data_IF_351954162562
#
_entry.id   IF_351954162562
#
_cell.length_a   1.000
_cell.length_b   1.000
_cell.length_c   1.000
_cell.angle_alpha   90.00
_cell.angle_beta   90.00
_cell.angle_gamma   90.00
#
_symmetry.space_group_name_H-M   'P 1'
#
loop_
_entity.id
_entity.type
_entity.pdbx_description
1 polymer ?
#
# COMPACT_ATOMS: atom_id res chain seq x y z
N UNK A 1 14.31 19.42 1.63
CA UNK A 1 15.03 19.98 2.60
C UNK A 1 14.81 18.64 4.13
N UNK A 2 15.85 18.87 5.12
CA UNK A 2 15.98 17.65 6.08
C UNK A 2 14.59 17.62 6.85
N UNK A 3 13.77 18.96 7.24
CA UNK A 3 12.92 19.42 7.90
C UNK A 3 11.24 18.53 7.04
N UNK A 4 11.07 18.66 5.56
CA UNK A 4 10.30 18.51 5.07
C UNK A 4 10.16 16.70 4.88
N UNK A 5 11.25 15.84 5.01
CA UNK A 5 11.51 14.24 5.10
C UNK A 5 11.24 14.23 6.53
N UNK A 6 11.37 14.32 7.72
CA UNK A 6 11.22 14.28 8.92
C UNK A 6 9.41 14.25 9.01
N UNK A 7 8.31 14.89 8.30
CA UNK A 7 7.22 15.22 8.41
C UNK A 7 6.74 13.92 7.54
N UNK A 8 7.32 13.49 6.55
CA UNK A 8 7.01 12.39 5.78
C UNK A 8 6.96 11.10 6.29
N UNK A 9 8.37 11.10 7.29
CA UNK A 9 8.79 10.10 7.63
C UNK A 9 7.20 9.37 8.91
N UNK A 10 7.35 11.19 9.54
CA UNK A 10 6.52 10.70 10.90
C UNK A 10 5.29 10.32 10.58
N UNK A 11 4.24 10.93 9.44
CA UNK A 11 3.11 10.30 8.93
C UNK A 11 2.79 9.01 8.85
N UNK A 12 4.54 8.22 7.91
CA UNK A 12 4.25 6.81 7.26
C UNK A 12 4.53 6.56 9.14
N UNK A 13 4.75 6.84 9.88
CA UNK A 13 4.99 6.07 11.56
C UNK A 13 3.57 5.97 11.53
N UNK A 14 2.90 7.01 11.53
CA UNK A 14 1.44 7.23 12.37
C UNK A 14 0.95 6.54 11.72
N UNK A 15 0.10 6.02 10.43
CA UNK A 15 -0.19 5.34 9.55
C UNK A 15 0.07 3.44 9.64
N UNK A 16 1.08 3.64 10.21
CA UNK A 16 1.66 2.13 10.48
C UNK A 16 1.71 2.00 12.19
N UNK A 17 1.15 2.58 12.75
CA UNK A 17 0.34 2.30 14.30
C UNK A 17 2.27 2.24 14.82
N UNK A 18 3.10 3.12 14.22
CA UNK A 18 4.47 2.90 14.85
C UNK A 18 5.46 4.08 15.48
N UNK A 19 5.66 3.67 17.02
CA UNK A 19 5.52 4.88 17.97
C UNK A 19 7.32 5.18 17.54
N UNK A 20 6.97 6.71 16.89
CA UNK A 20 8.40 7.23 16.22
C UNK A 20 9.65 7.23 17.15
N UNK A 21 8.77 7.02 19.22
CA UNK A 21 9.93 7.56 19.98
C UNK A 21 10.50 6.23 20.36
N UNK A 22 9.74 4.58 20.18
CA UNK A 22 10.48 3.67 20.22
C UNK A 22 11.17 2.71 19.16
N UNK A 23 11.70 3.63 18.47
CA UNK A 23 12.72 3.69 17.39
C UNK A 23 13.86 3.75 17.71
N UNK A 24 14.86 2.85 17.53
CA UNK A 24 16.19 2.84 17.64
C UNK A 24 17.17 3.95 17.29
N UNK A 25 16.32 4.98 16.77
CA UNK A 25 17.16 6.15 16.16
C UNK A 25 16.96 7.73 16.69
N UNK A 26 17.94 7.57 18.14
CA UNK A 26 18.16 8.69 18.66
C UNK A 26 19.22 9.80 18.00
N UNK A 27 19.86 9.27 16.49
CA UNK A 27 20.79 10.39 16.19
C UNK A 27 21.27 9.79 14.60
N UNK A 28 20.54 9.45 13.82
CA UNK A 28 20.67 8.75 12.80
C UNK A 28 19.83 9.66 11.57
N UNK A 29 20.16 9.34 10.32
CA UNK A 29 19.74 10.29 9.41
C UNK A 29 18.55 9.48 8.75
N UNK A 30 17.75 9.59 8.93
CA UNK A 30 16.64 9.04 8.11
C UNK A 30 16.94 8.48 6.40
N UNK A 31 17.40 7.31 6.26
CA UNK A 31 16.93 7.08 4.97
C UNK A 31 16.41 7.27 3.55
N UNK A 32 16.05 7.06 2.88
CA UNK A 32 15.35 6.33 2.06
C UNK A 32 15.21 5.47 1.98
N UNK A 33 15.51 3.93 2.25
CA UNK A 33 15.28 2.88 2.69
C UNK A 33 14.19 2.70 3.37
N UNK A 34 14.71 3.63 5.03
CA UNK A 34 13.58 3.38 5.82
C UNK A 34 11.84 3.93 5.32
N UNK A 35 12.41 5.23 4.33
CA UNK A 35 10.97 5.48 3.95
C UNK A 35 10.49 4.10 3.20
N UNK A 36 11.14 3.51 1.47
CA UNK A 36 10.60 2.66 1.39
C UNK A 36 10.18 1.23 1.71
N UNK A 37 10.61 1.13 2.88
CA UNK A 37 10.11 -0.41 4.05
C UNK A 37 8.74 0.62 5.05
N UNK A 38 8.37 1.96 5.12
CA UNK A 38 7.33 1.99 6.12
C UNK A 38 5.99 1.96 4.60
N UNK A 39 6.18 2.06 3.45
CA UNK A 39 5.22 1.88 2.24
C UNK A 39 4.94 0.11 2.36
N UNK A 40 5.82 -0.70 2.86
CA UNK A 40 5.55 -1.93 2.12
C UNK A 40 4.40 -2.22 2.77
N UNK A 41 4.14 -2.45 4.01
CA UNK A 41 2.60 -2.76 4.53
C UNK A 41 1.20 -2.91 3.86
N UNK A 42 1.79 -1.10 3.40
CA UNK A 42 0.22 -0.78 2.38
C UNK A 42 0.49 -1.22 1.02
N UNK A 43 1.42 -1.36 0.29
CA UNK A 43 1.05 -1.86 -0.74
C UNK A 43 1.33 -3.58 -0.48
N UNK A 44 1.53 -4.19 0.62
CA UNK A 44 1.25 -5.17 0.62
C UNK A 44 -0.44 -5.86 0.92
N UNK A 45 -0.80 -5.00 1.58
CA UNK A 45 -2.79 -4.90 1.74
C UNK A 45 -3.33 -4.86 0.80
N UNK A 46 -2.82 -3.70 -0.08
CA UNK A 46 -3.80 -3.26 -1.53
C UNK A 46 -3.34 -4.91 -2.45
N UNK A 47 -2.20 -5.19 -2.52
CA UNK A 47 -2.07 -6.65 -3.45
C UNK A 47 -2.63 -7.77 -2.73
N UNK A 48 -2.71 -8.36 -1.56
CA UNK A 48 -3.79 -9.10 -1.10
C UNK A 48 -4.78 -8.90 -0.96
N UNK A 49 -5.42 -7.76 -1.05
CA UNK A 49 -6.89 -7.79 -1.36
C UNK A 49 -7.64 -8.34 -2.54
N UNK A 50 -6.82 -8.53 -3.63
CA UNK A 50 -7.14 -8.97 -4.84
C UNK A 50 -6.74 -10.82 -4.84
N UNK A 51 -6.36 -11.28 -3.41
CA UNK A 51 -5.77 -12.53 -3.13
C UNK A 51 -4.58 -12.61 -3.56
N UNK A 52 -3.78 -13.81 -3.32
CA UNK A 52 -2.58 -14.14 -3.89
C UNK A 52 -2.31 -14.74 -5.26
N UNK A 53 -1.17 -13.90 -5.69
CA UNK A 53 -0.82 -13.95 -7.05
C UNK A 53 -0.76 -15.68 -7.74
N UNK A 54 -1.16 -15.73 -8.76
CA UNK A 54 -1.51 -17.03 -8.80
C UNK A 54 -0.23 -17.11 -10.55
N UNK A 55 0.25 -18.05 -10.85
CA UNK A 55 0.74 -17.80 -12.23
C UNK A 55 0.74 -19.42 -12.53
N UNK A 56 1.05 -19.83 -14.42
CA UNK A 56 1.14 -21.14 -14.35
C UNK A 56 2.43 -21.63 -14.38
N UNK A 57 2.72 -22.35 -13.62
CA UNK A 57 4.33 -23.19 -13.43
C UNK A 57 4.20 -24.65 -13.85
N UNK A 58 5.18 -24.79 -14.69
CA UNK A 58 5.59 -26.26 -15.06
C UNK A 58 6.42 -26.81 -14.37
N UNK A 59 5.46 -28.03 -13.70
CA UNK A 59 6.63 -28.91 -13.42
C UNK A 59 6.62 -30.02 -13.94
N UNK A 60 7.96 -30.52 -13.52
CA UNK A 60 8.55 -31.86 -14.69
C UNK A 60 8.69 -33.18 -13.57
N UNK A 61 8.36 -34.51 -13.46
CA UNK A 61 7.67 -35.40 -13.03
C UNK A 61 8.20 -36.74 -13.80
N UNK A 62 8.25 -37.53 -12.75
CA UNK A 62 8.82 -38.92 -12.91
C UNK A 62 8.48 -40.26 -12.13
N UNK A 63 7.25 -40.41 -12.20
CA UNK A 63 6.62 -41.46 -11.61
C UNK A 63 5.21 -42.20 -12.26
N UNK A 64 4.76 -43.48 -11.69
CA UNK A 64 3.62 -44.12 -12.25
C UNK A 64 2.65 -43.57 -12.72
N UNK A 65 2.40 -42.39 -11.83
CA UNK A 65 0.92 -41.60 -12.12
C UNK A 65 1.05 -40.12 -12.22
N UNK A 66 0.81 -40.56 -13.98
CA UNK A 66 0.91 -39.36 -15.23
C UNK A 66 -0.42 -38.53 -14.77
N UNK A 67 0.00 -37.50 -14.66
CA UNK A 67 -1.17 -36.45 -14.16
C UNK A 67 -1.20 -35.25 -15.42
N UNK A 68 -0.05 -35.28 -16.70
CA UNK A 68 -0.04 -34.40 -17.44
C UNK A 68 0.73 -34.72 -19.08
N UNK A 69 1.38 -34.09 -19.61
CA UNK A 69 1.76 -34.37 -21.20
C UNK A 69 2.74 -34.94 -20.51
N UNK A 70 2.89 -36.06 -21.61
CA UNK A 70 4.30 -37.16 -21.41
C UNK A 70 5.62 -36.21 -22.10
N UNK A 71 6.22 -36.29 -21.25
CA UNK A 71 7.66 -35.86 -21.77
C UNK A 71 8.74 -36.42 -22.62
N UNK A 72 8.13 -36.81 -24.16
CA UNK A 72 8.77 -37.97 -24.54
C UNK A 72 10.26 -38.40 -24.76
N UNK A 73 10.97 -37.19 -25.05
CA UNK A 73 12.53 -37.33 -24.94
C UNK A 73 13.04 -37.53 -23.26
N UNK A 74 12.93 -36.93 -22.21
CA UNK A 74 13.22 -37.25 -21.21
C UNK A 74 12.61 -38.46 -20.82
N UNK A 75 11.28 -38.94 -21.42
CA UNK A 75 10.97 -40.63 -21.07
C UNK A 75 11.74 -41.70 -21.29
N UNK A 76 12.52 -41.55 -22.87
CA UNK A 76 12.85 -41.91 -23.44
C UNK A 76 14.61 -42.29 -22.71
N UNK A 77 15.32 -40.97 -22.29
CA UNK A 77 16.62 -41.19 -21.57
C UNK A 77 16.71 -41.60 -20.51
N UNK A 78 15.30 -41.49 -19.71
CA UNK A 78 15.44 -42.35 -18.10
C UNK A 78 14.78 -43.44 -17.99
N UNK A 79 13.60 -43.96 -19.05
CA UNK A 79 13.53 -44.80 -18.39
C UNK A 79 13.24 -45.80 -19.38
N UNK A 80 14.12 -46.28 -20.47
CA UNK A 80 14.62 -47.43 -21.49
C UNK A 80 15.72 -48.08 -20.56
N UNK A 81 15.48 -49.08 -20.21
CA UNK A 81 13.93 -50.23 -20.66
C UNK A 81 13.38 -49.10 -19.22
N UNK A 82 12.21 -49.57 -20.15
CA UNK A 82 10.25 -49.55 -18.93
C UNK A 82 10.39 -49.95 -17.59
N UNK A 83 10.48 -49.43 -16.52
CA UNK A 83 10.73 -49.51 -15.02
C UNK A 83 9.20 -49.36 -14.10
N UNK A 84 8.11 -49.02 -15.09
CA UNK A 84 6.93 -48.31 -14.59
C UNK A 84 6.89 -47.06 -14.39
N UNK A 85 8.03 -46.30 -14.56
CA UNK A 85 7.94 -45.06 -14.39
C UNK A 85 7.53 -43.99 -15.99
N UNK A 86 6.81 -43.02 -15.95
CA UNK A 86 6.92 -42.06 -16.76
C UNK A 86 7.04 -40.82 -16.62
N UNK A 87 8.03 -39.96 -17.49
CA UNK A 87 8.53 -38.77 -17.15
C UNK A 87 7.33 -37.82 -18.53
N UNK A 88 6.64 -37.15 -17.14
CA UNK A 88 5.56 -36.22 -17.87
C UNK A 88 5.47 -34.68 -17.51
N UNK A 89 5.42 -33.74 -17.68
CA UNK A 89 5.37 -32.32 -17.52
C UNK A 89 4.26 -32.09 -17.37
N UNK A 90 3.42 -31.42 -16.30
CA UNK A 90 2.15 -30.79 -15.15
C UNK A 90 2.50 -29.72 -15.57
N UNK A 91 1.61 -28.22 -15.85
CA UNK A 91 1.21 -27.33 -15.99
C UNK A 91 -0.19 -26.74 -14.67
N UNK A 92 0.00 -26.57 -13.86
CA UNK A 92 -0.41 -25.80 -12.82
C UNK A 92 -0.27 -24.90 -12.39
N UNK A 93 -1.66 -23.84 -11.63
CA UNK A 93 -1.63 -22.94 -11.07
C UNK A 93 -1.08 -22.60 -9.79
N UNK A 94 -0.37 -21.93 -9.71
CA UNK A 94 0.82 -22.19 -8.49
C UNK A 94 0.93 -20.63 -7.72
N UNK A 95 0.91 -20.55 -6.63
CA UNK A 95 1.06 -19.60 -5.26
C UNK A 95 2.45 -19.58 -5.52
N UNK A 96 3.30 -20.04 -5.65
CA UNK A 96 4.54 -20.20 -5.25
C UNK A 96 5.22 -19.90 -6.26
N UNK A 97 5.24 -18.62 -6.92
CA UNK A 97 5.94 -18.42 -8.23
C UNK A 97 7.12 -17.01 -7.85
N UNK A 98 7.99 -16.58 -8.88
CA UNK A 98 8.76 -15.49 -8.60
C UNK A 98 8.61 -14.18 -7.99
N UNK A 99 6.84 -14.33 -8.56
CA UNK A 99 6.82 -12.62 -7.45
C UNK A 99 6.38 -12.61 -5.95
N UNK A 100 5.82 -13.84 -5.76
CA UNK A 100 5.69 -14.37 -4.22
C UNK A 100 6.85 -14.41 -3.34
N UNK A 101 8.07 -15.08 -4.00
CA UNK A 101 9.34 -15.19 -3.75
C UNK A 101 9.84 -14.02 -3.48
N UNK A 102 9.66 -12.87 -4.14
CA UNK A 102 10.24 -11.26 -4.47
C UNK A 102 9.77 -10.68 -3.19
N UNK A 103 8.28 -11.01 -3.27
CA UNK A 103 8.03 -10.48 -1.55
C UNK A 103 8.05 -11.14 -0.83
N UNK A 104 8.48 -12.47 -0.37
CA UNK A 104 9.04 -13.26 0.64
C UNK A 104 10.24 -12.92 1.02
N UNK A 105 11.31 -12.78 -0.15
CA UNK A 105 12.63 -12.13 -0.38
C UNK A 105 12.79 -10.95 0.94
N UNK A 106 11.96 -10.11 0.64
CA UNK A 106 11.49 -8.42 1.09
C UNK A 106 10.90 -8.57 2.25
N UNK A 107 10.32 -9.36 2.82
CA UNK A 107 9.75 -9.58 4.24
C UNK A 107 11.03 -9.99 4.76
N UNK A 108 11.63 -11.35 4.87
CA UNK A 108 12.83 -12.01 5.09
C UNK A 108 14.19 -10.53 5.31
N UNK A 109 14.12 -9.60 4.46
CA UNK A 109 15.48 -8.22 4.35
C UNK A 109 14.67 -7.59 5.58
N UNK A 110 13.22 -6.85 5.28
CA UNK A 110 12.56 -5.92 6.49
C UNK A 110 12.50 -6.55 7.75
N UNK A 111 12.56 -7.98 7.84
CA UNK A 111 12.69 -8.38 9.35
C UNK A 111 14.21 -8.25 10.23
N UNK A 112 15.13 -7.95 9.16
CA UNK A 112 16.36 -7.69 10.13
C UNK A 112 16.78 -6.33 10.07
N UNK A 113 15.93 -5.63 9.55
CA UNK A 113 15.84 -3.83 9.81
C UNK A 113 15.48 -3.77 11.34
N UNK A 114 16.36 -3.00 12.12
CA UNK A 114 15.90 -2.66 13.38
C UNK A 114 14.45 -2.39 13.37
N UNK A 115 14.00 -1.31 12.64
CA UNK A 115 12.39 -1.37 12.42
C UNK A 115 11.65 -2.77 11.86
N UNK A 116 12.38 -3.31 11.35
CA UNK A 116 11.31 -4.27 10.49
C UNK A 116 10.47 -5.13 11.32
N UNK A 117 10.53 -5.57 12.71
CA UNK A 117 9.74 -6.22 13.18
C UNK A 117 8.26 -5.47 13.74
N UNK A 118 8.76 -4.23 14.11
CA UNK A 118 7.80 -3.19 14.68
C UNK A 118 6.66 -3.07 13.44
N UNK A 119 7.43 -3.10 11.88
CA UNK A 119 6.50 -2.88 10.94
C UNK A 119 5.91 -3.93 10.28
N UNK A 120 6.37 -5.03 10.56
CA UNK A 120 5.69 -6.39 9.75
C UNK A 120 4.51 -7.08 10.50
N UNK A 121 4.45 -6.77 11.87
CA UNK A 121 3.42 -6.97 13.13
C UNK A 121 3.09 -5.96 13.68
N UNK A 122 2.60 -4.03 12.47
CA UNK A 122 2.08 -3.27 13.42
C UNK A 122 0.90 -3.48 13.70
N UNK A 123 0.11 -4.46 12.86
CA UNK A 123 -1.45 -4.56 13.10
C UNK A 123 -1.43 -6.09 12.64
N UNK A 124 -2.86 -6.45 13.22
CA UNK A 124 -3.12 -8.26 12.89
C UNK A 124 -3.71 -8.29 11.14
N UNK A 125 -3.67 -7.56 10.67
CA UNK A 125 -3.70 -7.56 9.34
C UNK A 125 -2.63 -7.98 8.65
N UNK A 126 -1.69 -6.92 8.92
CA UNK A 126 -0.55 -6.95 7.95
C UNK A 126 0.46 -8.42 8.41
N UNK A 127 0.27 -8.71 9.96
CA UNK A 127 0.50 -10.24 10.19
C UNK A 127 0.36 -11.05 9.55
N UNK A 128 -0.84 -11.27 10.02
CA UNK A 128 -1.91 -12.35 8.71
C UNK A 128 -1.01 -12.59 7.39
N UNK A 129 -0.98 -11.30 6.66
CA UNK A 129 -0.78 -11.02 5.27
C UNK A 129 0.83 -11.71 5.04
N UNK A 130 1.62 -11.28 6.43
CA UNK A 130 3.21 -11.71 6.26
C UNK A 130 2.88 -13.13 6.39
N UNK A 131 2.20 -13.96 7.14
CA UNK A 131 1.97 -15.21 7.44
C UNK A 131 1.41 -16.16 6.33
N UNK A 132 0.66 -15.41 5.44
CA UNK A 132 0.27 -16.11 4.01
C UNK A 132 1.11 -16.07 2.65
N UNK A 133 1.78 -14.80 3.07
CA UNK A 133 3.16 -14.96 2.16
C UNK A 133 4.18 -16.08 2.28
N UNK A 134 4.72 -16.07 4.05
CA UNK A 134 5.20 -17.08 4.52
C UNK A 134 4.79 -18.77 3.58
N UNK A 135 3.50 -19.11 4.04
CA UNK A 135 2.53 -20.41 3.91
C UNK A 135 2.48 -20.83 2.24
N UNK A 136 2.78 -19.40 1.48
CA UNK A 136 2.24 -19.69 0.27
C UNK A 136 3.73 -19.71 -0.72
N UNK A 137 5.06 -19.86 -0.33
CA UNK A 137 6.30 -20.10 -0.85
C UNK A 137 6.85 -21.29 0.25
N UNK A 138 6.70 -22.58 0.18
CA UNK A 138 7.24 -23.48 0.83
C UNK A 138 9.01 -23.63 0.08
N UNK A 139 8.68 -23.25 -0.77
CA UNK A 139 10.26 -23.57 -1.70
C UNK A 139 11.57 -22.57 -1.77
N UNK A 140 10.99 -21.98 -0.87
CA UNK A 140 11.76 -19.87 -0.62
C UNK A 140 13.49 -20.59 0.27
N UNK A 141 14.62 -20.14 -0.55
CA UNK A 141 15.92 -20.34 -0.14
C UNK A 141 16.41 -18.65 -0.33
N UNK A 142 17.04 -18.50 0.72
CA UNK A 142 18.14 -17.11 0.66
C UNK A 142 18.76 -16.89 -0.37
N UNK A 143 19.48 -18.04 -0.71
CA UNK A 143 20.10 -18.46 -1.88
C UNK A 143 20.00 -18.18 -3.29
N UNK A 144 18.51 -18.13 -3.57
CA UNK A 144 17.80 -17.84 -4.81
C UNK A 144 17.41 -16.73 -5.45
N UNK A 145 17.79 -15.54 -4.07
CA UNK A 145 17.62 -13.82 -4.53
C UNK A 145 17.99 -13.30 -5.27
N UNK A 146 19.15 -14.06 -5.82
CA UNK A 146 19.63 -12.95 -7.44
C UNK A 146 18.74 -13.49 -8.24
N UNK A 147 18.10 -14.63 -8.61
CA UNK A 147 17.75 -15.54 -9.48
C UNK A 147 15.97 -15.08 -9.25
N UNK A 148 15.82 -14.54 -8.43
CA UNK A 148 14.30 -14.41 -7.97
C UNK A 148 14.34 -12.52 -8.66
N UNK A 149 14.89 -12.03 -7.98
CA UNK A 149 15.62 -10.26 -8.53
C UNK A 149 15.50 -9.99 -10.03
N UNK A 150 16.38 -11.01 -11.01
CA UNK A 150 16.40 -11.30 -12.06
C UNK A 150 15.27 -11.74 -12.53
N UNK A 151 14.42 -12.74 -12.47
CA UNK A 151 12.98 -13.20 -12.95
C UNK A 151 11.73 -12.09 -12.79
N UNK A 152 12.42 -10.75 -11.88
CA UNK A 152 11.53 -9.83 -11.60
C UNK A 152 11.54 -8.21 -11.79
N UNK A 153 12.89 -8.25 -13.06
CA UNK A 153 13.14 -7.55 -13.81
C UNK A 153 12.19 -6.88 -14.26
N UNK A 154 11.41 -7.82 -15.36
CA UNK A 154 10.17 -6.68 -16.09
C UNK A 154 8.79 -7.23 -14.58
N UNK A 155 7.89 -5.94 -14.99
CA UNK A 155 7.16 -5.78 -13.97
C UNK A 155 6.02 -6.65 -14.64
N UNK A 156 5.52 -7.23 -13.89
CA UNK A 156 4.13 -8.07 -14.04
C UNK A 156 2.77 -7.13 -14.56
N UNK A 157 2.10 -7.69 -15.72
CA UNK A 157 0.85 -6.88 -15.96
C UNK A 157 0.09 -7.45 -16.15
N UNK A 158 -1.00 -7.81 -14.93
CA UNK A 158 -1.83 -8.86 -14.96
C UNK A 158 -3.45 -7.74 -14.98
N UNK A 159 -4.32 -7.96 -15.49
CA UNK A 159 -5.84 -7.37 -15.36
C UNK A 159 -6.32 -7.10 -13.93
N UNK A 160 -6.24 -8.67 -13.63
CA UNK A 160 -6.74 -9.15 -12.46
C UNK A 160 -5.83 -8.73 -10.90
N UNK A 161 -4.53 -8.58 -11.06
CA UNK A 161 -3.40 -8.40 -9.94
C UNK A 161 -3.01 -6.67 -10.21
N UNK A 162 -3.67 -5.95 -10.12
CA UNK A 162 -3.16 -4.55 -10.82
C UNK A 162 -2.47 -4.19 -9.70
N UNK A 163 -2.88 -4.31 -8.25
CA UNK A 163 -2.10 -3.84 -7.24
C UNK A 163 -0.61 -4.52 -7.16
N UNK A 164 -0.51 -5.96 -7.77
CA UNK A 164 1.31 -6.32 -7.46
C UNK A 164 1.52 -5.46 -7.94
N UNK A 165 1.89 -4.72 -8.99
CA UNK A 165 2.34 -4.27 -9.81
C UNK A 165 3.40 -3.08 -8.97
N UNK A 166 2.97 -2.19 -8.58
CA UNK A 166 3.16 -1.06 -7.44
C UNK A 166 3.99 -2.31 -6.55
N UNK A 167 3.75 -2.92 -5.68
CA UNK A 167 4.67 -3.55 -4.86
C UNK A 167 5.45 -4.61 -5.30
N UNK A 168 5.41 -5.15 -6.50
CA UNK A 168 6.73 -5.60 -7.30
C UNK A 168 7.51 -4.41 -7.60
N UNK A 169 7.47 -3.70 -7.23
CA UNK A 169 8.28 -2.67 -7.81
C UNK A 169 8.84 -1.99 -6.57
N UNK A 170 8.01 -1.57 -5.42
CA UNK A 170 8.83 -1.11 -4.07
C UNK A 170 9.35 -2.72 -3.53
N UNK A 171 9.21 -3.82 -3.85
CA UNK A 171 9.94 -4.93 -3.58
C UNK A 171 11.51 -4.74 -3.75
N UNK A 172 11.72 -4.34 -5.40
CA UNK A 172 12.50 -4.75 -6.24
C UNK A 172 13.67 -3.40 -5.42
N UNK A 173 12.79 -1.99 -5.27
CA UNK A 173 13.57 -0.88 -4.89
C UNK A 173 14.32 -0.84 -3.69
N UNK A 174 13.68 -1.80 -2.68
CA UNK A 174 14.71 -2.25 -1.21
C UNK A 174 15.13 -3.24 -1.47
N UNK A 175 15.17 -4.18 -2.36
CA UNK A 175 16.43 -5.43 -2.04
C UNK A 175 17.01 -4.38 -3.37
N UNK A 176 17.13 -3.76 -4.15
CA UNK A 176 18.35 -3.44 -4.76
C UNK A 176 19.05 -2.13 -3.91
N UNK A 177 18.60 -1.19 -3.05
CA UNK A 177 19.13 -0.68 -2.27
C UNK A 177 20.48 -1.20 -1.35
N UNK A 178 19.75 -2.42 -0.79
CA UNK A 178 20.99 -3.41 -0.14
C UNK A 178 22.25 -3.61 -1.10
N UNK A 179 22.19 -3.82 -2.27
CA UNK A 179 23.51 -4.02 -2.92
C UNK A 179 23.97 -2.50 -2.91
N UNK A 180 23.61 -1.48 -2.98
CA UNK A 180 24.18 -0.32 -3.41
C UNK A 180 24.72 0.14 -1.61
N UNK A 181 24.13 -0.55 -0.75
CA UNK A 181 25.03 -0.24 0.48
C UNK A 181 26.01 -1.18 0.47
N UNK A 182 26.41 -2.04 0.07
CA UNK A 182 27.21 -3.38 0.03
C UNK A 182 28.20 -3.02 -0.76
N UNK A 183 28.50 -1.70 -1.18
CA UNK A 183 29.67 -1.31 -1.98
C UNK A 183 29.40 -1.83 -3.94
N UNK A 184 28.13 -2.54 -3.85
CA UNK A 184 28.07 -2.46 -5.54
C UNK A 184 27.21 -1.53 -6.44
N UNK A 185 28.57 -0.64 -6.72
CA UNK A 185 28.26 0.54 -7.84
C UNK A 185 27.21 -0.04 -8.43
N UNK A 186 25.83 0.86 -8.81
CA UNK A 186 24.76 1.74 -9.43
C UNK A 186 24.67 3.16 -9.70
N UNK A 187 24.73 3.59 -10.45
CA UNK A 187 24.75 4.97 -10.96
C UNK A 187 23.17 5.19 -11.16
N UNK A 188 22.03 4.30 -10.41
CA UNK A 188 20.63 4.20 -11.00
C UNK A 188 20.08 5.11 -9.45
N UNK A 189 19.57 6.13 -9.58
CA UNK A 189 18.67 7.12 -8.71
C UNK A 189 17.14 6.56 -8.92
N UNK A 190 17.12 5.49 -8.15
CA UNK A 190 15.29 5.15 -7.86
C UNK A 190 14.52 6.42 -7.11
N UNK A 191 13.64 7.16 -8.05
CA UNK A 191 12.81 7.75 -7.23
C UNK A 191 11.38 7.22 -7.66
N UNK A 192 11.08 7.51 -5.87
CA UNK A 192 10.16 7.13 -4.97
C UNK A 192 8.87 7.93 -5.67
N UNK A 193 7.75 6.87 -6.40
CA UNK A 193 6.90 8.18 -6.76
C UNK A 193 5.74 7.30 -5.52
N UNK A 194 4.42 8.02 -4.81
CA UNK A 194 3.80 7.51 -3.91
C UNK A 194 2.61 8.69 -3.88
N UNK A 195 1.29 8.41 -3.57
CA UNK A 195 0.27 8.97 -3.84
C UNK A 195 0.44 9.90 -2.31
N UNK A 196 0.65 10.91 -2.30
CA UNK A 196 0.84 11.71 -0.79
C UNK A 196 -0.70 12.21 -0.52
N UNK A 197 -1.32 12.65 -1.46
CA UNK A 197 -3.11 12.59 -1.07
C UNK A 197 -3.51 11.33 0.03
N UNK A 198 -3.40 10.22 -0.73
CA UNK A 198 -3.17 8.94 0.19
C UNK A 198 -3.29 9.23 1.84
N UNK A 199 -1.42 9.16 1.83
CA UNK A 199 -0.59 9.60 2.85
C UNK A 199 -1.85 10.53 3.86
N UNK A 200 -1.87 11.60 3.19
CA UNK A 200 -2.74 12.84 3.89
C UNK A 200 -3.50 12.09 5.02
N UNK A 201 -4.29 11.72 3.75
CA UNK A 201 -6.04 10.93 4.28
C UNK A 201 -5.76 9.94 5.55
N UNK A 202 -4.70 9.31 5.47
CA UNK A 202 -4.86 7.93 6.40
C UNK A 202 -4.14 8.65 7.53
N UNK A 203 -3.41 9.76 7.41
CA UNK A 203 -2.81 10.35 8.33
C UNK A 203 -3.79 11.12 9.12
N UNK A 204 -4.55 12.21 8.63
CA UNK A 204 -5.37 12.36 9.28
C UNK A 204 -6.70 11.30 9.97
N UNK A 205 -7.03 10.21 9.35
CA UNK A 205 -8.04 9.54 9.77
C UNK A 205 -7.28 8.44 11.15
N UNK A 206 -6.22 8.17 10.97
CA UNK A 206 -5.46 8.01 12.63
C UNK A 206 -5.41 8.93 13.58
N UNK A 207 -5.29 9.92 13.69
CA UNK A 207 -5.72 10.95 14.34
C UNK A 207 -6.82 11.32 14.93
N UNK A 208 -7.79 11.20 13.77
CA UNK A 208 -9.33 11.70 14.12
C UNK A 208 -10.25 10.65 14.66
N UNK A 209 -10.11 9.51 13.87
CA UNK A 209 -10.21 8.12 14.45
C UNK A 209 -11.01 7.87 16.03
N UNK A 210 -9.87 8.70 16.55
CA UNK A 210 -9.53 8.41 18.17
C UNK A 210 -10.99 9.14 18.74
N UNK A 211 -11.23 10.71 17.89
CA UNK A 211 -12.19 11.84 17.94
C UNK A 211 -14.32 11.41 17.75
N UNK A 212 -13.82 9.91 17.28
CA UNK A 212 -14.95 9.69 16.56
C UNK A 212 -15.67 9.93 15.27
N UNK A 213 -14.31 10.27 14.59
CA UNK A 213 -14.51 10.40 13.24
C UNK A 213 -14.22 9.20 12.55
N UNK A 214 -15.46 8.55 11.45
CA UNK A 214 -15.47 7.32 10.56
C UNK A 214 -14.95 7.77 9.33
N UNK A 215 -13.59 6.96 8.23
CA UNK A 215 -13.24 7.32 7.74
C UNK A 215 -13.68 6.58 6.29
N UNK A 216 -14.38 6.38 5.56
CA UNK A 216 -14.71 6.03 4.29
C UNK A 216 -13.94 5.34 3.41
N UNK A 217 -13.52 3.71 3.05
CA UNK A 217 -12.65 3.22 2.12
C UNK A 217 -12.58 3.53 0.99
N UNK A 218 -12.59 4.76 -0.35
CA UNK A 218 -12.55 4.82 -1.70
C UNK A 218 -12.76 3.20 -2.41
N UNK A 219 -11.13 2.96 -2.18
CA UNK A 219 -10.75 1.89 -2.27
C UNK A 219 -11.55 0.94 -2.23
N UNK A 220 -11.70 0.20 -1.01
CA UNK A 220 -12.53 -0.97 -0.89
C UNK A 220 -14.21 -0.79 -1.08
N UNK A 221 -14.36 0.33 -1.61
CA UNK A 221 -15.97 0.75 -2.34
C UNK A 221 -16.90 0.67 -0.42
N UNK A 222 -16.34 0.75 0.70
CA UNK A 222 -16.99 0.70 2.09
C UNK A 222 -17.27 2.01 2.43
N UNK A 223 -18.57 2.11 3.16
CA UNK A 223 -18.84 4.08 3.41
C UNK A 223 -19.19 4.69 2.01
N UNK A 224 -19.68 4.09 1.21
CA UNK A 224 -19.67 5.21 0.67
C UNK A 224 -21.64 5.93 0.61
N UNK A 225 -21.46 7.47 0.41
CA UNK A 225 -22.76 7.93 0.21
C UNK A 225 -23.32 7.92 -1.31
N UNK A 226 -24.77 8.40 -1.15
CA UNK A 226 -25.38 8.48 -2.65
C UNK A 226 -25.74 9.68 -3.05
N UNK A 227 -25.91 10.49 -4.18
CA UNK A 227 -26.08 11.57 -4.01
C UNK A 227 -27.56 11.87 -4.32
N UNK A 228 -27.67 10.54 -5.19
CA UNK A 228 -29.26 10.66 -5.72
C UNK A 228 -30.01 9.47 -5.38
N UNK A 229 -31.60 9.39 -4.86
CA UNK A 229 -32.55 8.48 -3.98
C UNK A 229 -32.34 7.05 -4.37
N UNK A 230 -31.63 6.69 -6.21
CA UNK A 230 -32.00 5.66 -6.86
C UNK A 230 -30.94 4.62 -6.21
N UNK A 231 -29.60 5.40 -4.96
CA UNK A 231 -28.35 4.92 -5.08
C UNK A 231 -27.50 5.15 -6.06
N UNK A 232 -27.87 6.11 -7.02
CA UNK A 232 -26.66 6.10 -8.40
C UNK A 232 -25.69 7.15 -7.20
N UNK A 233 -24.83 8.09 -8.42
CA UNK A 233 -23.50 8.70 -8.13
C UNK A 233 -23.15 8.76 -6.51
N UNK A 234 -22.33 7.65 -6.15
CA UNK A 234 -21.96 6.94 -4.86
C UNK A 234 -20.34 8.15 -4.89
N UNK A 235 -19.91 8.55 -3.72
CA UNK A 235 -19.29 9.23 -3.14
C UNK A 235 -18.88 8.86 -1.60
N UNK A 236 -17.36 9.55 -1.42
CA UNK A 236 -16.90 9.17 0.18
C UNK A 236 -16.16 10.30 0.18
N UNK A 237 -16.62 11.09 1.28
CA UNK A 237 -15.98 11.59 2.43
C UNK A 237 -14.82 11.19 2.87
N UNK A 238 -14.08 12.39 2.70
CA UNK A 238 -12.82 11.53 4.09
C UNK A 238 -13.16 11.04 5.37
N UNK A 239 -13.54 12.08 5.70
CA UNK A 239 -13.77 11.74 6.99
C UNK A 239 -15.16 12.86 7.59
N UNK A 240 -15.89 12.10 8.68
CA UNK A 240 -17.20 12.19 9.20
C UNK A 240 -17.23 11.62 10.59
N UNK A 241 -17.85 12.44 11.03
CA UNK A 241 -18.91 12.44 12.52
C UNK A 241 -19.93 12.94 12.83
N UNK A 242 -20.78 11.48 12.81
CA UNK A 242 -22.08 11.36 12.86
C UNK A 242 -22.62 12.25 13.90
N UNK A 243 -22.33 12.37 15.12
CA UNK A 243 -23.10 12.88 16.11
C UNK A 243 -22.86 14.31 16.05
N UNK A 244 -21.27 14.36 15.84
CA UNK A 244 -21.70 16.25 15.77
C UNK A 244 -22.04 16.90 14.47
N UNK A 245 -22.09 16.06 13.39
CA UNK A 245 -22.94 16.33 12.13
C UNK A 245 -21.52 17.37 11.84
N UNK A 246 -20.29 16.86 11.29
CA UNK A 246 -19.13 17.19 10.56
C UNK A 246 -18.75 16.25 9.13
N UNK A 247 -18.64 17.54 8.37
CA UNK A 247 -17.96 16.11 7.28
C UNK A 247 -16.41 16.80 6.78
N UNK A 248 -16.03 16.50 7.01
CA UNK A 248 -14.72 16.92 6.61
C UNK A 248 -13.89 16.01 5.17
N UNK A 249 -13.34 16.97 4.05
CA UNK A 249 -11.86 16.58 3.20
C UNK A 249 -10.44 16.81 3.42
N UNK A 250 -9.60 15.71 3.08
CA UNK A 250 -8.40 16.35 3.01
C UNK A 250 -7.79 16.63 1.91
N UNK A 251 -7.34 17.90 1.84
CA UNK A 251 -6.47 18.57 0.52
C UNK A 251 -5.09 18.24 0.67
N UNK A 252 -4.23 17.15 0.01
CA UNK A 252 -2.80 17.54 -0.29
C UNK A 252 -2.25 18.67 -0.99
N UNK A 253 -2.44 20.15 -1.18
CA UNK A 253 -1.96 20.93 -1.63
C UNK A 253 -1.52 22.11 -0.73
N UNK A 254 -0.70 22.31 -1.02
CA UNK A 254 0.18 23.59 -0.42
C UNK A 254 -0.75 25.31 -0.80
N UNK A 255 -1.80 25.51 0.91
CA UNK A 255 -2.75 26.88 0.38
C UNK A 255 -1.68 27.74 1.25
N UNK A 256 -1.13 28.24 0.73
CA UNK A 256 0.12 29.94 1.25
C UNK A 256 -0.60 30.78 1.53
N UNK A 257 -1.61 31.46 1.12
CA UNK A 257 -2.57 32.25 1.60
C UNK A 257 -4.09 32.95 1.28
N UNK A 258 -4.62 31.87 1.36
CA UNK A 258 -6.18 31.61 1.64
C UNK A 258 -6.64 32.42 2.91
N UNK A 259 -6.89 33.56 2.62
CA UNK A 259 -7.43 34.65 3.79
C UNK A 259 -9.07 34.24 4.52
N UNK A 260 -9.56 33.82 3.43
CA UNK A 260 -11.23 33.49 3.26
C UNK A 260 -11.79 32.17 2.71
N UNK A 261 -12.76 32.05 3.10
CA UNK A 261 -13.00 30.42 2.44
C UNK A 261 -13.50 30.68 0.69
N UNK A 262 -13.63 31.41 0.45
CA UNK A 262 -13.59 32.21 -1.34
C UNK A 262 -11.96 31.88 -2.02
N UNK A 263 -11.50 31.77 -1.04
CA UNK A 263 -10.01 31.78 -1.58
C UNK A 263 -9.48 30.50 -2.22
N UNK A 264 -10.46 29.55 -1.89
CA UNK A 264 -9.74 28.10 -1.93
C UNK A 264 -11.15 28.01 -3.27
N UNK A 265 -9.65 26.46 -4.06
CA UNK A 265 -10.31 25.95 -4.94
C UNK A 265 -12.18 25.70 -4.76
N UNK A 266 -12.98 26.17 -6.36
CA UNK A 266 -14.41 25.75 -5.94
C UNK A 266 -14.80 24.95 -6.18
N UNK A 267 -14.18 24.02 -6.78
CA UNK A 267 -14.79 22.40 -6.87
C UNK A 267 -14.14 21.87 -5.34
N UNK A 268 -13.51 22.17 -4.50
CA UNK A 268 -13.12 21.49 -3.29
C UNK A 268 -14.40 22.15 -2.30
N UNK A 269 -14.68 23.18 -2.80
CA UNK A 269 -15.66 24.23 -1.75
C UNK A 269 -17.31 23.20 -2.32
N UNK A 270 -17.29 22.94 -3.71
CA UNK A 270 -18.80 22.46 -4.04
C UNK A 270 -18.81 20.86 -3.12
N UNK A 271 -17.47 20.09 -3.47
CA UNK A 271 -17.49 18.86 -2.97
C UNK A 271 -18.12 18.62 -1.66
N UNK A 272 -17.54 19.58 -1.18
CA UNK A 272 -17.89 19.42 0.73
C UNK A 272 -19.15 20.00 1.11
N UNK A 273 -20.08 20.85 -0.08
CA UNK A 273 -21.20 21.30 0.53
C UNK A 273 -22.36 20.09 -0.20
N UNK A 274 -21.83 19.77 -1.00
CA UNK A 274 -22.70 18.06 -1.60
C UNK A 274 -22.11 17.45 -0.73
N UNK A 275 -21.71 17.26 0.19
CA UNK A 275 -21.16 16.18 1.54
C UNK A 275 -22.17 16.85 2.42
N UNK A 276 -22.18 17.93 3.21
CA UNK A 276 -22.98 18.30 3.81
C UNK A 276 -24.32 18.57 3.83
N UNK A 277 -24.77 18.45 2.35
CA UNK A 277 -26.27 18.44 1.89
C UNK A 277 -26.92 16.47 2.10
N UNK A 278 -25.85 15.84 1.38
CA UNK A 278 -26.47 14.67 2.06
C UNK A 278 -26.55 13.77 3.13
N UNK A 279 -25.25 14.37 3.61
CA UNK A 279 -24.91 13.80 4.92
C UNK A 279 -25.77 14.49 6.26
N UNK A 280 -26.69 15.02 6.12
CA UNK A 280 -27.14 16.66 7.00
C UNK A 280 -26.23 16.93 7.67
N UNK A 281 -25.19 17.36 7.21
CA UNK A 281 -24.28 17.93 8.33
C UNK A 281 -24.35 19.78 8.50
N UNK A 282 -23.94 19.95 9.86
CA UNK A 282 -24.29 21.51 9.90
C UNK A 282 -22.35 22.51 9.99
N UNK A 283 -21.72 20.93 9.94
CA UNK A 283 -20.15 21.93 9.92
C UNK A 283 -19.69 20.99 8.20
N UNK A 284 -19.12 21.69 7.42
CA UNK A 284 -18.02 21.25 6.54
C UNK A 284 -16.45 21.88 6.53
N UNK A 285 -15.58 20.80 6.25
CA UNK A 285 -14.09 21.54 6.56
C UNK A 285 -13.53 20.71 5.17
N UNK A 286 -12.23 21.57 5.05
CA UNK A 286 -11.17 21.63 4.12
C UNK A 286 -9.62 21.70 5.23
N UNK A 287 -9.66 20.48 4.97
CA UNK A 287 -8.28 20.06 5.86
C UNK A 287 -6.82 20.13 4.91
N UNK A 288 -5.69 20.88 4.99
CA UNK A 288 -4.63 21.16 4.23
C UNK A 288 -2.91 21.31 5.17
N UNK A 289 -2.21 20.91 4.73
CA UNK A 289 -1.13 20.67 5.40
C UNK A 289 -0.69 22.08 5.46
N UNK A 290 -0.11 22.86 6.37
CA UNK A 290 0.43 24.11 6.50
C UNK A 290 1.75 23.92 7.20
N UNK A 291 2.50 25.23 6.50
CA UNK A 291 3.70 25.57 7.05
C UNK A 291 4.04 26.46 7.94
N UNK A 292 3.19 26.87 8.69
CA UNK A 292 2.98 28.01 9.41
C UNK A 292 3.13 27.43 10.75
N UNK A 293 3.28 27.86 11.44
CA UNK A 293 3.22 27.22 13.43
C UNK A 293 1.84 27.84 13.41
N UNK A 294 1.88 27.09 14.42
CA UNK A 294 0.11 26.71 14.51
C UNK A 294 -0.73 27.92 15.36
N UNK A 295 -1.14 28.90 14.93
CA UNK A 295 -2.30 29.98 15.02
C UNK A 295 -3.11 28.96 14.44
N UNK A 296 -3.86 28.48 15.37
CA UNK A 296 -5.51 28.39 14.93
C UNK A 296 -6.56 29.42 14.71
N UNK A 297 -6.27 30.18 13.26
CA UNK A 297 -6.99 31.07 12.89
C UNK A 297 -7.94 30.21 11.88
N UNK A 298 -8.67 29.43 12.38
CA UNK A 298 -9.80 28.66 11.82
C UNK A 298 -10.98 29.82 10.39
N UNK A 299 -10.69 29.56 9.28
CA UNK A 299 -11.09 30.94 8.58
C UNK A 299 -12.47 29.86 8.13
N UNK A 300 -13.66 30.54 8.65
CA UNK A 300 -15.18 30.30 8.56
C UNK A 300 -15.95 31.56 7.60
N UNK A 301 -16.89 30.48 7.05
CA UNK A 301 -18.05 31.46 6.51
C UNK A 301 -19.30 30.26 6.54
N UNK A 302 -20.31 31.08 7.09
CA UNK A 302 -21.85 30.69 6.64
C UNK A 302 -22.13 30.60 5.61
N UNK A 303 -22.87 29.83 5.06
CA UNK A 303 -23.57 28.93 3.75
C UNK A 303 -24.75 29.50 4.16
N UNK A 304 -25.24 30.50 2.59
CA UNK A 304 -27.12 30.44 2.35
C UNK A 304 -27.45 29.38 2.27
N UNK A 305 -29.07 29.35 2.15
CA UNK A 305 -29.73 28.94 1.67
C UNK A 305 -30.17 27.73 3.04
N UNK A 306 -30.29 26.36 3.04
CA UNK A 306 -29.76 25.42 4.11
C UNK A 306 -29.19 26.20 5.53
N UNK A 307 -28.20 26.96 5.29
CA UNK A 307 -27.46 26.98 6.44
C UNK A 307 -26.12 26.07 6.65
N UNK A 308 -25.38 25.92 7.68
CA UNK A 308 -24.27 25.45 8.15
C UNK A 308 -23.36 26.34 7.92
N UNK A 309 -22.22 25.63 8.26
CA UNK A 309 -20.47 26.62 8.33
C UNK A 309 -19.92 25.65 7.69
N UNK A 310 -18.98 27.02 7.07
CA UNK A 310 -17.92 26.19 6.47
C UNK A 310 -16.38 26.69 6.75
N UNK A 311 -15.58 25.68 6.94
CA UNK A 311 -14.09 25.57 7.79
C UNK A 311 -13.22 25.48 6.77
#
# INVERSE_FOLDING_TARGET
TEKDDFFLYYMLCQVNSINVFDLPYSQGNITALDLLMLLFPYYLSNALQQGLYKEYRTFHHNDANVRGVIDINRHIQRNIPFQGNVAYRERIKSVDNALTQLIRHTIEYISRHPIGMALLYCNADVRSQVLQIIEATPTYSQKDRTKIISDNLRPKVHPYYSEYRPLQQLCMQILHQEDISMGKNSEHTYGILFDGAWLWEEYLSSILSKEGFVHPQNKSKKGSISLFVDNSGKRYPDLYHAESKIVLDAKNKCLESASKVSDVDRDDIHQVISYMHVLPSNMGGLLYPSKAEPLVTLIQSTLKGYGGTMT
#
